data_IF_268729272807
#
_entry.id   IF_268729272807
#
_cell.length_a   1.000
_cell.length_b   1.000
_cell.length_c   1.000
_cell.angle_alpha   90.00
_cell.angle_beta   90.00
_cell.angle_gamma   90.00
#
_symmetry.space_group_name_H-M   'P 1'
#
loop_
_entity.id
_entity.type
_entity.pdbx_description
1 polymer ?
#
# COMPACT_ATOMS: atom_id res chain seq x y z
N UNK A 1 3.11 -3.03 -8.01
CA UNK A 1 4.04 -2.53 -6.64
C UNK A 1 4.43 -1.62 -6.75
N UNK A 2 4.55 -0.87 -5.81
CA UNK A 2 4.27 0.62 -5.27
C UNK A 2 3.38 1.00 -4.57
N UNK A 3 3.26 2.53 -4.09
CA UNK A 3 2.45 3.65 -3.38
C UNK A 3 1.35 3.23 -3.75
N UNK A 4 0.99 3.24 -5.54
CA UNK A 4 -0.65 3.64 -5.74
C UNK A 4 -0.90 2.33 -6.29
N UNK A 5 -0.58 1.02 -5.86
CA UNK A 5 -0.95 -0.09 -6.47
C UNK A 5 -2.52 -0.15 -4.83
N UNK A 6 -3.46 -0.39 -5.93
CA UNK A 6 -4.55 -0.77 -5.06
C UNK A 6 -4.14 -1.91 -4.18
N UNK A 7 -4.79 -1.98 -3.02
CA UNK A 7 -4.99 -2.99 -1.34
C UNK A 7 -5.92 -3.93 -2.07
N UNK A 8 -6.87 -3.93 -3.41
CA UNK A 8 -8.25 -4.60 -3.10
C UNK A 8 -8.02 -5.92 -2.94
N UNK A 9 -8.97 -6.78 -2.49
CA UNK A 9 -8.34 -7.79 -2.64
C UNK A 9 -9.18 -8.73 -3.60
N UNK A 10 -10.55 -8.02 -4.65
CA UNK A 10 -10.75 -8.19 -5.59
C UNK A 10 -9.42 -8.42 -6.88
N UNK A 11 -8.58 -8.24 -6.37
CA UNK A 11 -7.64 -8.18 -7.14
C UNK A 11 -7.26 -9.66 -7.40
N UNK A 12 -7.43 -10.40 -6.06
CA UNK A 12 -6.98 -11.83 -6.11
C UNK A 12 -7.53 -12.37 -7.32
N UNK A 13 -9.26 -12.35 -7.34
CA UNK A 13 -9.75 -13.45 -8.56
C UNK A 13 -9.68 -12.46 -9.82
N UNK A 14 -8.47 -11.84 -9.76
CA UNK A 14 -8.38 -11.42 -11.13
C UNK A 14 -6.95 -11.64 -11.71
N UNK A 15 -6.46 -13.19 -10.32
CA UNK A 15 -5.24 -13.82 -10.67
C UNK A 15 -4.41 -13.21 -10.29
N UNK A 16 -4.27 -12.17 -9.75
CA UNK A 16 -2.94 -11.73 -9.12
C UNK A 16 -2.56 -12.86 -7.72
N UNK A 17 -1.26 -12.90 -6.91
CA UNK A 17 -1.17 -13.73 -5.88
C UNK A 17 -0.43 -12.79 -4.94
N UNK A 18 0.51 -11.62 -5.54
CA UNK A 18 0.50 -10.69 -4.22
C UNK A 18 0.29 -8.99 -4.64
N UNK A 19 -0.80 -8.45 -3.40
CA UNK A 19 0.23 -7.15 -3.56
C UNK A 19 0.24 -5.78 -2.36
N UNK A 20 1.91 -5.59 -3.53
CA UNK A 20 2.57 -4.84 -2.25
C UNK A 20 2.17 -2.94 -2.91
N UNK A 21 2.00 -2.51 -1.84
CA UNK A 21 1.21 -1.19 -1.67
C UNK A 21 1.60 -0.73 -0.68
N UNK A 22 1.20 0.48 -0.32
CA UNK A 22 1.95 1.43 1.00
C UNK A 22 0.45 2.10 1.72
N UNK A 23 0.43 1.90 3.29
CA UNK A 23 -0.94 2.72 3.78
C UNK A 23 -0.27 3.88 4.22
N UNK A 24 -1.40 4.69 4.26
CA UNK A 24 -1.17 5.90 5.02
C UNK A 24 -1.08 5.73 6.36
N UNK A 25 -0.49 6.62 7.16
CA UNK A 25 -0.64 6.43 8.45
C UNK A 25 -0.13 8.05 9.29
N UNK A 26 0.32 9.09 8.50
CA UNK A 26 -0.52 9.92 8.66
C UNK A 26 -0.01 11.24 7.91
N UNK A 27 -1.50 11.59 7.26
CA UNK A 27 -2.38 12.32 5.97
C UNK A 27 -1.44 13.57 5.94
N UNK A 28 -1.45 14.17 7.08
CA UNK A 28 -1.12 15.83 6.98
C UNK A 28 0.59 15.94 6.87
N UNK A 29 1.34 15.06 7.43
CA UNK A 29 2.65 14.96 6.97
C UNK A 29 3.03 14.38 5.33
N UNK A 30 1.93 13.47 5.15
CA UNK A 30 2.41 12.94 3.54
C UNK A 30 1.52 13.61 2.68
N UNK A 31 1.24 14.77 2.99
CA UNK A 31 0.45 15.92 2.19
C UNK A 31 1.12 16.61 1.85
N UNK A 32 1.78 17.38 2.67
CA UNK A 32 2.83 18.31 2.40
C UNK A 32 4.00 17.61 1.74
N UNK A 33 4.43 16.68 1.67
CA UNK A 33 5.87 16.06 1.30
C UNK A 33 5.26 15.75 0.11
N UNK A 34 4.26 15.19 -0.15
CA UNK A 34 3.85 15.52 -2.00
C UNK A 34 3.52 16.53 -2.90
N UNK A 35 3.17 17.09 -2.22
CA UNK A 35 3.25 19.10 -2.57
C UNK A 35 4.67 19.45 -3.24
N UNK A 36 5.63 19.02 -2.15
CA UNK A 36 7.28 19.46 -2.52
C UNK A 36 7.36 17.93 -2.99
N UNK A 37 7.07 17.45 -3.97
CA UNK A 37 6.92 16.38 -4.82
C UNK A 37 8.37 15.63 -4.50
N UNK A 38 8.59 15.44 -3.03
CA UNK A 38 9.45 14.78 -2.45
C UNK A 38 9.21 12.87 -2.72
N UNK A 39 10.75 13.02 -3.02
CA UNK A 39 10.77 10.81 -3.99
C UNK A 39 10.26 10.36 -3.06
N UNK A 40 9.27 9.22 -3.46
CA UNK A 40 8.40 8.24 -2.80
C UNK A 40 9.77 7.42 -1.70
N UNK A 41 10.97 7.22 -1.76
CA UNK A 41 11.66 6.66 -1.34
C UNK A 41 12.15 7.54 0.17
N UNK A 42 11.58 8.79 0.02
CA UNK A 42 11.57 9.67 1.26
C UNK A 42 10.52 10.35 2.01
N UNK A 43 9.10 9.47 1.41
CA UNK A 43 8.27 9.88 1.78
C UNK A 43 8.03 9.20 3.07
N UNK A 44 7.43 9.69 4.45
CA UNK A 44 7.05 9.87 5.77
C UNK A 44 5.37 9.76 5.76
N UNK A 45 4.96 9.17 7.14
CA UNK A 45 3.90 8.88 7.04
C UNK A 45 3.42 7.96 6.09
N UNK A 46 3.78 7.06 5.40
CA UNK A 46 3.47 5.72 4.97
C UNK A 46 4.26 4.74 5.34
N UNK A 47 3.46 3.71 5.34
CA UNK A 47 3.87 2.42 6.04
C UNK A 47 3.94 1.21 4.75
N UNK A 48 4.44 0.83 4.11
CA UNK A 48 4.53 -0.39 3.16
C UNK A 48 4.22 -1.11 3.76
N UNK A 49 3.10 -2.37 2.73
CA UNK A 49 2.97 -3.50 3.47
C UNK A 49 2.71 -4.73 2.17
N UNK A 50 2.25 -5.62 2.21
CA UNK A 50 1.98 -6.74 1.13
C UNK A 50 1.19 -7.43 1.52
N UNK A 51 0.18 -7.82 0.95
CA UNK A 51 -0.95 -8.70 0.90
C UNK A 51 -0.59 -10.04 -0.07
N UNK A 52 -0.89 -11.05 0.83
CA UNK A 52 -0.74 -12.25 -0.18
C UNK A 52 -2.06 -12.61 -0.54
N UNK A 53 -2.52 -13.52 -1.54
CA UNK A 53 -3.44 -14.54 -1.79
C UNK A 53 -3.48 -15.57 -0.44
N UNK A 54 -4.47 -15.43 0.83
CA UNK A 54 -4.58 -16.34 1.55
C UNK A 54 -5.15 -17.35 1.11
N UNK A 55 -5.33 -18.80 1.30
CA UNK A 55 -5.83 -19.81 0.73
C UNK A 55 -7.30 -20.03 1.43
N UNK A 56 -7.81 -19.20 2.43
CA UNK A 56 -9.20 -18.83 2.96
C UNK A 56 -8.77 -18.80 4.30
N UNK A 57 -9.65 -17.99 4.95
CA UNK A 57 -9.58 -16.98 6.32
C UNK A 57 -8.60 -16.55 7.34
N UNK A 58 -9.10 -15.60 7.36
CA UNK A 58 -8.70 -13.87 8.32
C UNK A 58 -7.71 -14.42 9.06
N UNK A 59 -6.66 -13.03 8.37
CA UNK A 59 -5.87 -11.90 9.38
C UNK A 59 -5.14 -11.11 8.52
N UNK A 60 -5.74 -9.75 8.11
CA UNK A 60 -4.74 -8.56 7.97
C UNK A 60 -3.62 -8.64 8.89
N UNK A 61 -2.21 -9.33 8.74
CA UNK A 61 -0.82 -9.20 9.33
C UNK A 61 -0.57 -7.48 8.77
#
# INVERSE_FOLDING_TARGET
LGPSTPLSPSLFQLGFDALAGSVIRDEALLRNQVQQAVPVRYLKGIQPITLFKEDNDEKYC
#
